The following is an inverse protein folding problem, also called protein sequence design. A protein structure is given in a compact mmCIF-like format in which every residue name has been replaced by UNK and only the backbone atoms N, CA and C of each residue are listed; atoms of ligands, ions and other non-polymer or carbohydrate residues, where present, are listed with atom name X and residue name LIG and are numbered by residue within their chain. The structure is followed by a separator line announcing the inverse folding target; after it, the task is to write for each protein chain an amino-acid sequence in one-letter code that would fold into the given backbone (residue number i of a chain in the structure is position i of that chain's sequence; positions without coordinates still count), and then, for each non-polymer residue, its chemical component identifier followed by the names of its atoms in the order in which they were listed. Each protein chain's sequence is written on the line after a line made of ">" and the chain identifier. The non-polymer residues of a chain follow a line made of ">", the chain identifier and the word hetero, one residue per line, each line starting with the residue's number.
data_IF_713338886698
#
_entry.id   IF_713338886698
#
_cell.length_a   1.000
_cell.length_b   1.000
_cell.length_c   1.000
_cell.angle_alpha   90.00
_cell.angle_beta   90.00
_cell.angle_gamma   90.00
#
_symmetry.space_group_name_H-M   'P 1'
#
loop_
_entity.id
_entity.type
_entity.pdbx_description
1 polymer ?
#
# COMPACT_ATOMS: atom_id res chain seq x y z
N UNK A 1 8.84 -24.86 16.43
CA UNK A 1 7.56 -24.89 15.91
C UNK A 1 7.36 -23.60 15.17
N UNK A 2 7.54 -23.36 14.16
CA UNK A 2 7.52 -22.74 13.01
C UNK A 2 6.14 -22.08 13.08
N UNK A 3 5.99 -21.01 13.23
CA UNK A 3 4.83 -20.02 13.53
C UNK A 3 5.23 -19.53 11.96
N UNK A 4 3.90 -20.11 11.27
CA UNK A 4 2.97 -19.96 10.40
C UNK A 4 2.56 -18.47 10.39
N UNK A 5 3.64 -17.74 9.83
CA UNK A 5 3.27 -16.06 9.48
C UNK A 5 1.97 -16.19 9.00
N UNK A 6 0.33 -16.46 9.36
CA UNK A 6 -0.50 -16.28 8.50
C UNK A 6 -0.32 -15.57 7.59
N UNK A 7 0.25 -15.54 5.81
CA UNK A 7 -0.36 -14.75 5.15
C UNK A 7 -1.48 -13.69 4.99
N UNK A 8 -1.41 -12.80 5.09
CA UNK A 8 -2.86 -11.61 5.07
C UNK A 8 -3.22 -12.41 3.47
N UNK A 9 -4.24 -13.42 3.80
CA UNK A 9 -5.24 -13.64 2.57
C UNK A 9 -5.99 -12.48 2.10
N UNK A 10 -5.75 -11.32 2.88
CA UNK A 10 -6.87 -10.04 2.71
C UNK A 10 -6.02 -9.14 1.46
N UNK A 11 -6.28 -8.69 0.77
CA UNK A 11 -5.36 -7.56 -0.51
C UNK A 11 -5.59 -6.30 0.32
N UNK A 12 -5.41 -6.48 1.60
CA UNK A 12 -4.99 -5.08 2.52
C UNK A 12 -5.66 -5.26 4.23
N UNK A 13 -4.46 -4.78 4.76
CA UNK A 13 -4.61 -4.80 6.10
C UNK A 13 -4.59 -3.37 6.74
N UNK A 14 -5.75 -3.26 8.32
CA UNK A 14 -5.85 -1.98 8.32
C UNK A 14 -4.84 -2.64 9.93
N UNK A 15 -4.11 -1.59 9.93
CA UNK A 15 -2.91 -1.30 10.99
C UNK A 15 -3.48 -0.32 12.48
N UNK A 16 -4.16 0.48 11.92
CA UNK A 16 -4.87 1.93 13.07
C UNK A 16 -5.29 2.49 11.91
N UNK A 17 -6.80 3.01 13.39
CA UNK A 17 -8.04 3.64 12.74
C UNK A 17 -7.32 4.67 13.93
N UNK A 18 -7.87 6.15 13.31
CA UNK A 18 -7.57 7.62 13.66
C UNK A 18 -8.61 7.99 13.74
N UNK A 19 -9.02 7.91 14.90
CA UNK A 19 -11.04 8.27 15.22
C UNK A 19 -11.55 9.85 14.87
N UNK A 20 -10.93 10.52 15.69
CA UNK A 20 -10.81 11.54 15.51
C UNK A 20 -10.28 12.74 14.41
N UNK A 21 -9.82 12.12 13.14
CA UNK A 21 -9.35 12.69 12.18
C UNK A 21 -9.92 12.20 10.87
N UNK A 22 -10.91 10.76 11.52
CA UNK A 22 -11.07 10.11 9.65
C UNK A 22 -10.38 9.73 9.18
N UNK A 23 -9.14 8.68 9.89
CA UNK A 23 -8.09 8.32 8.86
C UNK A 23 -7.87 6.85 9.52
N UNK A 24 -7.38 6.29 8.83
CA UNK A 24 -6.88 5.07 8.65
C UNK A 24 -5.56 4.57 7.88
N UNK A 25 -4.65 4.24 8.88
CA UNK A 25 -3.15 3.19 8.34
C UNK A 25 -3.26 2.34 7.67
N UNK A 26 -3.41 1.95 6.18
CA UNK A 26 -3.44 1.10 5.97
C UNK A 26 -2.46 0.42 5.40
N UNK A 27 -2.11 -1.18 5.22
CA UNK A 27 -1.08 -1.95 4.87
C UNK A 27 -1.43 -2.26 3.07
N UNK A 28 -1.09 -2.21 1.98
CA UNK A 28 -1.63 -3.26 0.78
C UNK A 28 -0.22 -3.83 0.05
N UNK A 29 -0.35 -4.69 -0.02
CA UNK A 29 0.37 -5.43 -0.77
C UNK A 29 0.03 -5.23 -2.40
N UNK A 30 1.46 -5.52 -3.10
CA UNK A 30 1.27 -5.49 -4.63
C UNK A 30 1.70 -6.79 -4.96
N UNK A 31 0.33 -7.42 -5.54
CA UNK A 31 0.68 -8.72 -6.10
C UNK A 31 1.60 -8.70 -7.41
N UNK A 32 2.03 -9.93 -7.59
CA UNK A 32 2.93 -9.86 -9.16
C UNK A 32 2.36 -9.65 -10.17
N UNK A 33 0.92 -9.46 -10.33
CA UNK A 33 -0.01 -9.29 -11.41
C UNK A 33 -0.65 -7.80 -11.26
N UNK A 34 0.17 -7.28 -10.62
CA UNK A 34 -0.33 -5.75 -10.29
C UNK A 34 0.09 -5.10 -12.06
N UNK A 35 -0.48 -4.49 -12.30
CA UNK A 35 -0.75 -3.88 -13.58
C UNK A 35 0.32 -2.09 -13.06
N UNK A 36 0.73 -2.30 -12.25
CA UNK A 36 1.24 -0.59 -11.56
C UNK A 36 2.70 -0.92 -11.55
N UNK A 37 3.17 -2.34 -11.29
CA UNK A 37 4.56 -2.94 -11.62
C UNK A 37 5.28 -2.44 -12.49
N UNK A 38 6.41 -1.46 -12.20
CA UNK A 38 7.15 -0.73 -12.98
C UNK A 38 6.71 0.92 -13.21
N UNK A 39 5.73 1.00 -12.68
CA UNK A 39 5.06 2.68 -12.77
C UNK A 39 5.63 3.05 -11.27
N UNK A 40 5.94 4.60 -11.97
CA UNK A 40 6.14 5.62 -10.33
C UNK A 40 5.40 6.47 -9.88
N UNK A 41 5.18 6.22 -8.61
CA UNK A 41 4.48 7.03 -7.94
C UNK A 41 3.72 7.91 -8.27
N UNK A 42 4.27 8.79 -8.98
CA UNK A 42 3.58 9.70 -9.85
C UNK A 42 2.83 9.65 -10.76
N UNK A 43 3.07 8.59 -12.13
CA UNK A 43 1.83 7.91 -12.24
C UNK A 43 0.55 7.24 -11.80
N UNK A 44 0.80 6.61 -11.02
CA UNK A 44 -0.70 6.81 -9.92
C UNK A 44 -1.59 7.45 -9.83
N UNK A 45 -3.36 7.44 -10.14
CA UNK A 45 -4.66 8.55 -9.83
C UNK A 45 -4.63 8.10 -8.33
N UNK A 46 -3.62 8.39 -7.14
CA UNK A 46 -3.90 8.19 -5.83
C UNK A 46 -5.14 8.71 -5.65
N UNK A 47 -6.17 8.17 -4.47
CA UNK A 47 -7.52 9.32 -4.45
C UNK A 47 -6.84 10.42 -3.31
N UNK A 48 -7.77 11.19 -3.54
CA UNK A 48 -8.03 12.69 -2.54
C UNK A 48 -7.19 11.97 -0.93
N UNK A 49 -6.80 12.74 -0.35
CA UNK A 49 -5.88 12.36 1.39
C UNK A 49 -5.84 10.71 1.13
N UNK A 50 -5.23 10.32 0.12
CA UNK A 50 -4.81 9.30 0.68
C UNK A 50 -3.01 9.71 0.53
N UNK A 51 -1.66 9.06 1.38
CA UNK A 51 -0.48 9.63 1.50
C UNK A 51 0.08 7.94 1.68
N UNK A 52 1.22 7.95 0.54
CA UNK A 52 1.92 6.80 0.41
C UNK A 52 2.69 7.35 1.81
N UNK A 53 3.12 6.06 2.92
CA UNK A 53 3.70 7.01 4.13
C UNK A 53 5.05 5.86 3.95
N UNK A 54 5.11 4.56 3.15
CA UNK A 54 6.60 3.85 3.19
C UNK A 54 6.18 2.48 2.61
N UNK A 55 7.33 2.24 2.03
CA UNK A 55 7.50 1.14 1.20
C UNK A 55 8.39 -0.14 1.77
N UNK A 56 7.87 -1.31 2.26
CA UNK A 56 8.39 -2.68 2.77
C UNK A 56 9.13 -3.14 1.73
N UNK A 57 10.00 -3.52 1.56
CA UNK A 57 10.63 -4.86 0.47
C UNK A 57 11.81 -5.50 1.03
N UNK A 58 11.50 -7.01 0.82
CA UNK A 58 12.23 -8.37 1.40
C UNK A 58 13.88 -7.93 1.96
N UNK A 59 14.49 -7.59 0.97
CA UNK A 59 15.76 -7.49 0.98
C UNK A 59 16.42 -6.20 0.78
N UNK A 60 15.61 -4.93 1.20
CA UNK A 60 16.00 -3.53 1.04
C UNK A 60 15.70 -2.89 2.62
N UNK A 61 16.33 -2.31 2.69
CA UNK A 61 16.35 -0.60 3.65
C UNK A 61 14.42 -0.34 3.47
N UNK A 62 13.64 -0.17 4.60
CA UNK A 62 12.31 0.81 4.04
C UNK A 62 12.75 1.75 3.94
N UNK A 63 11.64 2.39 2.52
CA UNK A 63 11.76 3.30 1.28
C UNK A 63 10.80 4.38 1.48
N UNK A 64 10.78 5.41 2.06
CA UNK A 64 9.93 6.38 2.22
C UNK A 64 9.73 7.35 0.95
N UNK A 65 8.45 6.34 0.28
CA UNK A 65 7.86 6.93 -0.91
C UNK A 65 8.31 8.31 -1.68
N UNK A 66 8.57 8.53 -3.21
CA UNK A 66 8.85 9.68 -3.53
C UNK A 66 8.43 9.68 -5.02
N UNK A 67 7.63 10.96 -5.63
CA UNK A 67 7.47 10.76 -7.08
C UNK A 67 8.07 9.72 -7.56
N UNK A 68 8.99 9.79 -7.92
CA UNK A 68 9.70 8.79 -9.01
C UNK A 68 9.94 7.27 -8.32
N UNK A 69 9.50 7.20 -7.01
CA UNK A 69 9.84 5.47 -6.58
C UNK A 69 8.95 4.96 -7.32
N UNK A 70 9.91 3.81 -8.46
CA UNK A 70 8.82 2.88 -8.90
C UNK A 70 8.60 1.56 -8.22
N UNK A 71 7.37 1.07 -8.60
CA UNK A 71 6.63 0.29 -7.72
C UNK A 71 7.05 -1.06 -8.14
N UNK A 72 7.36 -2.00 -7.34
CA UNK A 72 7.95 -3.86 -7.85
C UNK A 72 6.41 -4.65 -6.85
N UNK A 73 6.86 -5.76 -7.90
CA UNK A 73 5.75 -6.78 -7.09
C UNK A 73 6.06 -7.29 -5.49
N UNK A 74 5.58 -7.67 -5.16
CA UNK A 74 5.51 -8.18 -3.72
C UNK A 74 5.90 -6.64 -2.39
N UNK A 75 5.83 -5.63 -3.00
CA UNK A 75 6.28 -4.59 -2.00
C UNK A 75 4.62 -4.54 -0.90
N UNK A 76 4.93 -4.22 -0.11
CA UNK A 76 4.54 -4.04 0.91
C UNK A 76 4.19 -2.43 1.45
N UNK A 77 2.93 -1.44 0.75
CA UNK A 77 2.77 -0.12 0.96
C UNK A 77 2.28 0.16 2.33
N UNK A 78 2.74 0.90 3.51
CA UNK A 78 2.14 1.64 4.46
C UNK A 78 1.12 2.83 4.01
N UNK A 79 0.07 3.11 3.71
CA UNK A 79 -0.69 4.17 3.72
C UNK A 79 -1.74 4.48 4.68
N UNK A 80 -1.48 6.03 4.27
CA UNK A 80 -2.80 6.61 5.37
C UNK A 80 -3.73 6.99 4.80
N UNK A 81 -5.37 6.71 4.68
CA UNK A 81 -6.07 7.56 3.78
C UNK A 81 -7.54 7.28 4.68
N UNK A 82 -8.34 8.07 4.11
CA UNK A 82 -10.16 7.50 4.66
C UNK A 82 -10.41 6.53 4.51
N UNK A 83 -11.69 5.65 5.03
CA UNK A 83 -12.60 4.72 5.05
C UNK A 83 -12.67 5.33 3.52
N UNK A 84 -13.22 6.20 3.54
CA UNK A 84 -14.35 6.07 1.77
C UNK A 84 -13.20 5.72 0.95
N UNK A 85 -12.12 6.21 0.76
CA UNK A 85 -10.77 6.45 -0.37
C UNK A 85 -10.06 4.69 0.03
N UNK A 86 -10.37 3.88 0.72
CA UNK A 86 -9.33 2.95 0.78
C UNK A 86 -9.57 1.95 -0.32
N UNK A 87 -11.09 1.19 -0.70
CA UNK A 87 -11.08 0.97 -1.69
C UNK A 87 -10.73 0.95 -3.04
N UNK A 88 -10.62 2.72 -3.10
CA UNK A 88 -10.22 3.21 -4.45
C UNK A 88 -8.54 3.45 -3.98
N UNK A 89 -7.77 3.34 -3.24
CA UNK A 89 -6.25 3.45 -2.93
C UNK A 89 -5.49 1.94 -3.50
N UNK A 90 -6.81 1.11 -2.44
CA UNK A 90 -6.57 -0.64 -2.99
C UNK A 90 -6.66 -0.83 -4.20
N UNK A 91 -7.37 -0.19 -5.02
CA UNK A 91 -7.66 -0.42 -6.65
C UNK A 91 -6.50 0.25 -7.22
N UNK A 92 -6.32 1.42 -7.26
CA UNK A 92 -5.07 2.28 -7.59
C UNK A 92 -3.35 1.63 -7.51
N UNK A 93 -3.47 0.99 -6.44
CA UNK A 93 -2.26 0.43 -5.89
C UNK A 93 -1.94 -1.01 -6.88
N UNK A 94 -2.91 -1.57 -6.89
CA UNK A 94 -2.78 -3.41 -7.66
C UNK A 94 -3.37 -3.35 -8.41
N UNK A 95 -3.69 -2.07 -9.79
CA UNK A 95 -4.11 -1.62 -10.86
C UNK A 95 -5.31 -2.81 -11.55
N UNK A 96 -6.17 -2.74 -10.42
CA UNK A 96 -7.62 -3.66 -11.05
C UNK A 96 -8.75 -2.40 -10.89
#
# INVERSE_FOLDING_TARGET
>A
ERIEEEVPTHPLTHLLTIRDKGLEVVQVKIPPEATTIGKTIKELSLPPESTLSLIIRKEHKPIIPKANTILQAEDQIIAVTTPESEETLRATLRGS
#
